data_IF_127301658243
#
_entry.id   IF_127301658243
#
_cell.length_a   1.000
_cell.length_b   1.000
_cell.length_c   1.000
_cell.angle_alpha   90.00
_cell.angle_beta   90.00
_cell.angle_gamma   90.00
#
_symmetry.space_group_name_H-M   'P 1'
#
loop_
_entity.id
_entity.type
_entity.pdbx_description
1 polymer ?
#
# COMPACT_ATOMS: atom_id res chain seq x y z
N UNK A 1 1.54 -13.28 -1.15
CA UNK A 1 0.27 -13.06 -1.52
C UNK A 1 -0.05 -14.47 -2.48
N UNK A 2 1.21 -14.41 -3.64
CA UNK A 2 1.37 -15.72 -4.83
C UNK A 2 1.18 -16.99 -3.68
N UNK A 3 1.48 -17.34 -2.63
CA UNK A 3 2.23 -18.40 -2.23
C UNK A 3 0.87 -18.92 -1.32
N UNK A 4 0.30 -18.24 -0.97
CA UNK A 4 -0.88 -18.27 -0.01
C UNK A 4 -2.57 -18.16 -0.85
N UNK A 5 -1.88 -18.21 -2.36
CA UNK A 5 -3.10 -18.31 -3.15
C UNK A 5 -2.73 -19.68 -3.80
N UNK A 6 -1.66 -20.29 -4.18
CA UNK A 6 -1.38 -21.54 -5.61
C UNK A 6 -0.52 -22.28 -4.43
N UNK A 7 0.12 -21.96 -3.73
CA UNK A 7 1.08 -23.15 -2.46
C UNK A 7 0.45 -23.43 -1.84
N UNK A 8 0.71 -25.46 -1.31
CA UNK A 8 -0.10 -25.89 -0.61
C UNK A 8 1.32 -25.90 0.29
N UNK A 9 1.00 -25.78 1.71
CA UNK A 9 2.34 -26.57 2.54
C UNK A 9 1.54 -26.46 3.77
N UNK A 10 1.95 -26.84 4.94
CA UNK A 10 1.70 -27.05 6.23
C UNK A 10 1.09 -25.53 6.97
N UNK A 11 0.15 -25.31 7.43
CA UNK A 11 -0.41 -24.63 8.35
C UNK A 11 -0.30 -22.92 7.50
N UNK A 12 -0.51 -22.97 6.23
CA UNK A 12 -1.47 -21.85 5.16
C UNK A 12 -2.17 -21.52 5.80
N UNK A 13 -3.49 -21.90 5.91
CA UNK A 13 -4.70 -20.98 5.98
C UNK A 13 -4.64 -21.04 7.57
N UNK A 14 -3.97 -21.56 8.65
CA UNK A 14 -4.09 -20.61 10.09
C UNK A 14 -2.95 -19.15 9.90
N UNK A 15 -1.86 -19.52 9.17
CA UNK A 15 -0.83 -17.78 9.12
C UNK A 15 -1.76 -17.14 7.95
N UNK A 16 -2.80 -17.61 6.93
CA UNK A 16 -3.02 -16.71 6.33
C UNK A 16 -4.57 -16.12 7.37
N UNK A 17 -4.85 -17.00 7.89
CA UNK A 17 -5.75 -16.46 9.05
C UNK A 17 -5.39 -15.43 10.21
N UNK A 18 -4.47 -15.99 10.30
CA UNK A 18 -3.69 -15.06 11.58
C UNK A 18 -3.39 -13.47 11.04
N UNK A 19 -3.09 -13.50 9.96
CA UNK A 19 -2.67 -12.08 9.03
C UNK A 19 -4.09 -11.26 9.12
N UNK A 20 -5.12 -11.77 8.74
CA UNK A 20 -6.54 -11.26 8.05
C UNK A 20 -7.11 -10.66 10.28
N UNK A 21 -6.69 -11.64 10.98
CA UNK A 21 -6.61 -11.09 12.53
C UNK A 21 -5.74 -9.68 13.33
N UNK A 22 -4.55 -10.13 12.19
CA UNK A 22 -3.90 -9.00 12.01
C UNK A 22 -4.62 -7.16 11.91
N UNK A 23 -5.19 -7.35 10.88
CA UNK A 23 -5.82 -6.12 10.25
C UNK A 23 -6.80 -5.77 10.97
N UNK A 24 -6.99 -6.60 12.23
CA UNK A 24 -8.75 -6.03 13.28
C UNK A 24 -7.54 -5.18 14.33
N UNK A 25 -6.16 -5.03 13.75
CA UNK A 25 -5.36 -4.32 15.36
C UNK A 25 -5.56 -2.73 14.68
N UNK A 26 -6.08 -1.87 15.54
CA UNK A 26 -5.88 -0.21 15.42
C UNK A 26 -4.24 -0.06 15.00
N UNK A 27 -4.20 0.59 14.26
CA UNK A 27 -2.43 0.93 13.78
C UNK A 27 -2.07 1.91 14.93
N UNK A 28 -2.61 2.39 15.61
CA UNK A 28 -2.51 3.13 16.85
C UNK A 28 -1.96 2.47 17.55
N UNK A 29 -2.16 1.43 18.01
CA UNK A 29 -2.08 0.20 19.33
C UNK A 29 -0.69 -0.30 19.05
N UNK A 30 -0.02 -0.39 17.39
CA UNK A 30 1.13 -0.86 16.89
C UNK A 30 2.18 0.29 16.61
N UNK A 31 1.76 1.62 17.07
CA UNK A 31 2.30 2.63 16.89
C UNK A 31 3.82 3.07 17.89
N UNK A 32 3.37 2.92 18.93
CA UNK A 32 4.79 2.74 20.20
C UNK A 32 5.72 2.11 19.97
N UNK A 33 5.40 0.60 19.48
CA UNK A 33 6.38 -0.35 19.71
C UNK A 33 7.05 -0.10 18.32
N UNK A 34 6.40 0.39 17.05
CA UNK A 34 7.26 0.64 15.44
C UNK A 34 7.95 1.94 16.05
N UNK A 35 7.68 2.62 16.89
CA UNK A 35 8.34 3.99 16.92
C UNK A 35 9.53 3.61 17.80
N UNK A 36 9.71 2.79 18.77
CA UNK A 36 10.72 2.13 19.51
C UNK A 36 11.63 1.69 18.33
N UNK A 37 11.25 0.51 17.54
CA UNK A 37 12.17 -0.19 16.71
C UNK A 37 12.74 1.09 15.86
N UNK A 38 12.36 1.92 14.90
CA UNK A 38 12.69 2.47 14.12
C UNK A 38 14.01 3.52 14.64
N UNK A 39 13.31 4.02 16.09
CA UNK A 39 14.39 4.74 17.12
C UNK A 39 15.96 3.78 17.35
N UNK A 40 15.41 2.66 17.80
CA UNK A 40 16.70 1.45 17.54
C UNK A 40 17.04 1.11 16.63
N UNK A 41 16.84 1.37 15.88
CA UNK A 41 18.02 1.44 14.56
C UNK A 41 18.26 2.68 13.98
N UNK A 42 18.12 3.74 14.82
CA UNK A 42 18.65 4.74 14.64
C UNK A 42 18.18 5.30 13.09
N UNK A 43 16.96 5.02 12.71
CA UNK A 43 16.09 5.40 11.36
C UNK A 43 15.24 7.07 11.69
N UNK A 44 15.22 7.42 12.95
CA UNK A 44 14.39 8.48 12.67
C UNK A 44 15.31 9.89 11.97
N UNK A 45 14.35 10.33 11.39
CA UNK A 45 14.55 11.68 10.29
C UNK A 45 15.44 10.69 9.10
N UNK A 46 14.95 10.02 8.82
CA UNK A 46 15.80 9.30 7.39
C UNK A 46 14.62 8.83 6.60
N UNK A 47 14.41 8.75 5.22
CA UNK A 47 13.54 7.81 4.56
C UNK A 47 13.18 6.29 4.73
N UNK A 48 14.08 5.83 5.25
CA UNK A 48 13.61 4.46 5.51
C UNK A 48 12.83 4.23 6.82
N UNK A 49 13.35 5.36 7.94
CA UNK A 49 12.32 5.21 9.19
C UNK A 49 11.40 5.64 8.56
N UNK A 50 10.32 6.28 7.54
CA UNK A 50 9.51 6.70 6.92
C UNK A 50 8.50 5.77 6.13
N UNK A 51 9.65 5.13 5.47
CA UNK A 51 8.94 4.00 4.18
C UNK A 51 9.00 2.73 4.83
N UNK A 52 10.12 1.93 5.44
CA UNK A 52 10.09 -0.04 5.61
C UNK A 52 9.15 -0.41 6.30
N UNK A 53 8.11 0.90 7.16
CA UNK A 53 7.31 0.15 8.36
C UNK A 53 6.24 0.13 7.74
N UNK A 54 5.75 0.65 6.36
CA UNK A 54 4.84 0.94 6.12
C UNK A 54 4.58 -0.53 4.76
N UNK A 55 6.20 -1.06 4.62
CA UNK A 55 5.90 -1.83 3.10
C UNK A 55 5.42 -2.96 3.27
N UNK A 56 5.82 -3.52 3.98
CA UNK A 56 4.59 -4.76 4.55
C UNK A 56 2.94 -4.80 4.93
N UNK A 57 2.19 -4.66 4.03
CA UNK A 57 0.91 -4.23 4.08
C UNK A 57 0.26 -5.63 4.47
N UNK A 58 -0.51 -6.15 4.85
CA UNK A 58 -1.14 -7.29 5.28
C UNK A 58 -2.61 -7.12 4.24
N UNK A 59 -3.36 -6.31 4.14
CA UNK A 59 -4.35 -5.82 3.07
C UNK A 59 -3.91 -5.47 1.98
N UNK A 60 -2.87 -5.71 1.85
CA UNK A 60 -2.31 -5.97 0.40
C UNK A 60 -2.15 -7.29 -0.26
N UNK A 61 -1.67 -7.71 0.95
CA UNK A 61 -1.12 -9.47 1.20
C UNK A 61 -2.56 -10.35 0.54
N UNK A 62 -3.89 -9.91 1.31
CA UNK A 62 -4.72 -9.85 0.99
C UNK A 62 -5.54 -10.01 -0.04
N UNK A 63 -5.68 -8.80 -0.58
CA UNK A 63 -6.17 -8.05 -1.84
C UNK A 63 -5.87 -9.36 -2.94
N UNK A 64 -4.26 -9.10 -3.21
CA UNK A 64 -3.48 -9.87 -4.15
C UNK A 64 -3.56 -11.09 -4.48
N UNK A 65 -4.12 -11.84 -2.82
CA UNK A 65 -4.99 -13.08 -3.09
C UNK A 65 -5.79 -13.40 -3.62
N UNK A 66 -6.77 -12.81 -3.53
CA UNK A 66 -8.01 -12.64 -4.18
C UNK A 66 -7.49 -12.78 -5.33
N UNK A 67 -6.93 -11.76 -5.83
CA UNK A 67 -7.14 -11.46 -7.65
C UNK A 67 -6.10 -12.86 -7.97
N UNK A 68 -5.35 -13.07 -7.34
CA UNK A 68 -4.38 -14.37 -7.92
C UNK A 68 -5.20 -15.65 -7.72
N UNK A 69 -6.33 -15.74 -6.50
CA UNK A 69 -7.31 -17.10 -6.62
C UNK A 69 -8.04 -17.03 -8.00
N UNK A 70 -8.80 -16.12 -8.61
CA UNK A 70 -9.39 -15.49 -9.50
C UNK A 70 -8.88 -15.61 -11.11
N UNK A 71 -7.12 -16.07 -11.05
CA UNK A 71 -6.83 -16.77 -12.15
C UNK A 71 -7.12 -18.01 -12.68
N UNK A 72 -7.62 -18.47 -13.56
CA UNK A 72 -7.93 -19.91 -13.67
C UNK A 72 -6.39 -21.21 -13.53
N UNK A 73 -6.89 -21.92 -12.66
CA UNK A 73 -5.53 -22.74 -12.06
C UNK A 73 -5.03 -23.66 -13.70
N UNK A 74 -5.78 -23.79 -14.47
CA UNK A 74 -5.47 -24.40 -15.84
C UNK A 74 -4.55 -24.42 -16.58
N UNK A 75 -4.67 -22.71 -16.16
CA UNK A 75 -3.40 -21.88 -17.12
C UNK A 75 -2.44 -22.18 -15.92
N UNK A 76 -2.43 -22.63 -15.39
CA UNK A 76 -1.04 -22.99 -13.90
C UNK A 76 -0.46 -24.07 -14.78
N UNK A 77 -1.46 -25.32 -14.90
CA UNK A 77 -1.19 -26.76 -14.73
C UNK A 77 -0.60 -27.05 -16.16
N UNK A 78 -1.23 -26.09 -17.62
CA UNK A 78 -0.39 -26.50 -18.70
C UNK A 78 0.92 -25.88 -19.08
N UNK A 79 1.02 -24.77 -18.57
CA UNK A 79 2.25 -24.25 -18.11
C UNK A 79 3.13 -25.22 -17.49
N UNK A 80 3.08 -26.05 -16.32
CA UNK A 80 3.79 -26.85 -15.57
C UNK A 80 4.32 -28.37 -16.93
N UNK A 81 2.95 -28.31 -17.60
CA UNK A 81 2.88 -29.73 -18.52
C UNK A 81 3.97 -29.31 -19.38
N UNK A 82 3.94 -27.97 -19.72
CA UNK A 82 4.95 -27.36 -20.76
C UNK A 82 6.82 -27.19 -20.53
N UNK A 83 6.52 -27.54 -19.28
CA UNK A 83 7.99 -27.65 -18.51
C UNK A 83 8.29 -25.65 -17.63
N UNK A 84 7.57 -25.50 -17.85
CA UNK A 84 7.64 -24.27 -16.98
C UNK A 84 7.61 -24.07 -15.60
N UNK A 85 8.93 -23.15 -14.62
CA UNK A 85 9.43 -23.45 -13.39
C UNK A 85 8.29 -22.87 -12.60
N UNK A 86 8.01 -23.13 -11.83
CA UNK A 86 6.69 -21.71 -11.06
C UNK A 86 7.53 -20.16 -10.78
N UNK A 87 8.24 -20.02 -11.39
CA UNK A 87 9.06 -19.02 -11.37
C UNK A 87 8.92 -17.86 -12.22
N UNK A 88 8.53 -18.47 -13.17
CA UNK A 88 8.26 -18.50 -15.07
C UNK A 88 6.61 -18.33 -14.82
N UNK A 89 5.70 -19.26 -14.20
CA UNK A 89 4.71 -19.21 -14.37
C UNK A 89 3.70 -17.93 -13.82
N UNK A 90 4.58 -17.57 -12.41
CA UNK A 90 4.62 -16.21 -11.41
C UNK A 90 4.52 -15.09 -12.77
N UNK A 91 5.66 -14.99 -13.02
CA UNK A 91 6.12 -13.66 -13.68
C UNK A 91 5.42 -13.51 -14.86
N UNK A 92 4.84 -14.52 -15.75
CA UNK A 92 4.74 -14.38 -17.32
C UNK A 92 3.26 -14.78 -17.68
N UNK A 93 3.03 -15.19 -16.26
CA UNK A 93 1.21 -15.49 -17.05
C UNK A 93 0.31 -15.00 -15.48
N UNK A 94 0.78 -15.48 -14.23
CA UNK A 94 -0.05 -15.14 -13.15
C UNK A 94 -0.23 -13.68 -12.90
N UNK A 95 1.02 -13.07 -12.92
CA UNK A 95 0.79 -11.63 -12.80
C UNK A 95 0.81 -10.65 -13.73
N UNK A 96 0.66 -10.74 -14.99
CA UNK A 96 0.25 -10.21 -16.24
C UNK A 96 -1.24 -10.15 -15.94
N UNK A 97 -1.70 -11.43 -15.51
CA UNK A 97 -3.45 -11.78 -15.77
C UNK A 97 -3.71 -10.69 -14.48
N UNK A 98 -2.77 -10.69 -13.11
CA UNK A 98 -3.56 -10.29 -12.23
C UNK A 98 -3.21 -8.51 -12.05
N UNK A 99 -2.57 -7.93 -13.32
CA UNK A 99 -2.39 -6.47 -13.06
C UNK A 99 -3.58 -5.72 -12.93
N UNK A 100 -4.75 -5.78 -12.76
CA UNK A 100 -5.74 -4.95 -12.55
C UNK A 100 -5.69 -4.95 -11.09
N UNK A 101 -5.28 -6.48 -10.17
CA UNK A 101 -5.04 -5.98 -8.84
C UNK A 101 -4.02 -5.54 -7.85
N UNK A 102 -3.02 -5.62 -8.87
CA UNK A 102 -1.10 -4.67 -8.74
C UNK A 102 -1.64 -2.98 -8.78
N UNK A 103 -2.36 -2.82 -9.74
CA UNK A 103 -2.76 -1.04 -10.04
C UNK A 103 -3.96 -0.96 -8.90
N UNK A 104 -4.77 -1.59 -8.36
CA UNK A 104 -5.62 -1.45 -6.93
C UNK A 104 -4.85 -1.88 -5.80
N UNK A 105 -3.97 -2.45 -5.58
CA UNK A 105 -2.81 -2.26 -4.28
C UNK A 105 -1.90 -1.03 -4.36
N UNK A 106 -1.49 -1.09 -5.59
CA UNK A 106 -0.82 0.56 -6.17
C UNK A 106 -1.28 1.61 -5.66
N UNK A 107 -2.63 1.72 -5.93
CA UNK A 107 -3.35 3.18 -5.34
C UNK A 107 -3.70 2.87 -4.17
N UNK A 108 -3.96 2.22 -3.12
CA UNK A 108 -4.51 2.31 -2.00
C UNK A 108 -2.95 1.89 -1.28
N UNK A 109 -2.24 2.02 -1.50
CA UNK A 109 -0.70 2.47 -0.92
C UNK A 109 -0.36 3.69 -1.25
N UNK A 110 -0.68 4.15 -2.63
CA UNK A 110 -0.03 5.73 -2.89
C UNK A 110 -1.04 6.22 -2.18
N UNK A 111 -2.21 6.41 -2.02
CA UNK A 111 -3.34 7.30 -1.23
C UNK A 111 -3.22 7.37 0.21
N UNK A 112 -3.08 5.81 0.40
CA UNK A 112 -2.24 5.79 2.23
C UNK A 112 -1.61 6.53 2.37
N UNK A 113 0.02 6.12 1.95
CA UNK A 113 0.92 6.81 2.15
C UNK A 113 1.38 8.21 2.25
N UNK A 114 0.86 8.78 0.65
CA UNK A 114 0.80 10.09 0.67
C UNK A 114 -0.15 10.71 1.84
N UNK A 115 -1.38 10.53 2.08
CA UNK A 115 -1.96 11.26 3.06
C UNK A 115 -1.61 10.90 4.21
N UNK A 116 -0.09 10.08 4.57
CA UNK A 116 -0.13 9.69 5.96
C UNK A 116 0.73 10.77 6.67
N UNK A 117 -0.64 11.56 7.89
CA UNK A 117 0.34 12.56 8.55
C UNK A 117 0.93 11.95 10.00
N UNK A 118 0.09 11.17 10.29
CA UNK A 118 0.41 10.42 11.71
C UNK A 118 1.78 10.06 11.73
N UNK A 119 2.46 9.14 11.03
CA UNK A 119 3.57 8.20 11.14
C UNK A 119 4.96 9.37 10.90
N UNK A 120 4.74 9.83 9.97
CA UNK A 120 5.88 10.89 9.86
C UNK A 120 6.03 12.67 10.57
N UNK A 121 5.14 12.75 11.10
CA UNK A 121 4.74 13.86 12.18
C UNK A 121 5.78 13.29 13.40
N UNK A 122 5.30 11.78 13.55
CA UNK A 122 6.24 11.32 14.95
C UNK A 122 7.88 11.13 14.68
N UNK A 123 8.03 10.39 13.11
CA UNK A 123 9.64 10.32 13.20
C UNK A 123 10.71 11.09 12.57
N UNK A 124 9.82 12.15 11.97
CA UNK A 124 10.52 13.51 11.19
C UNK A 124 10.64 14.83 12.14
N UNK A 125 11.75 15.02 12.83
CA UNK A 125 12.19 16.12 13.56
C UNK A 125 12.93 17.25 12.49
N UNK A 126 13.72 17.07 11.35
CA UNK A 126 14.11 18.39 10.53
C UNK A 126 13.20 18.28 9.55
N UNK A 127 13.39 19.93 9.59
CA UNK A 127 12.18 20.32 8.80
C UNK A 127 12.81 20.01 7.25
N UNK A 128 13.51 19.96 6.89
CA UNK A 128 13.74 19.17 5.17
C UNK A 128 13.76 17.84 5.07
N UNK A 129 13.35 17.40 5.97
CA UNK A 129 12.42 15.62 5.96
C UNK A 129 11.31 15.68 6.08
N UNK A 130 10.00 16.79 6.45
CA UNK A 130 9.03 16.77 6.95
C UNK A 130 8.54 16.35 5.40
N UNK A 131 7.28 15.47 5.28
CA UNK A 131 6.71 15.07 4.35
C UNK A 131 5.39 16.95 3.87
N UNK A 132 4.83 16.80 2.70
CA UNK A 132 3.96 17.74 2.60
C UNK A 132 3.04 17.60 3.24
N UNK A 133 2.18 16.66 3.45
CA UNK A 133 1.18 16.55 4.83
C UNK A 133 1.49 16.91 6.52
N UNK A 134 2.57 16.95 6.47
CA UNK A 134 3.63 17.45 8.43
C UNK A 134 3.66 18.76 7.88
N UNK A 135 4.31 19.77 7.06
CA UNK A 135 4.66 20.76 6.38
C UNK A 135 3.23 21.94 6.32
N UNK A 136 2.44 21.01 5.99
CA UNK A 136 0.80 21.91 5.70
C UNK A 136 0.25 21.63 7.16
N UNK A 137 -0.01 21.24 7.84
CA UNK A 137 -0.10 20.95 9.09
C UNK A 137 0.36 22.20 10.23
N UNK A 138 2.07 21.99 9.84
CA UNK A 138 2.80 23.15 10.36
C UNK A 138 2.18 24.74 9.73
N UNK A 139 2.09 24.71 8.33
CA UNK A 139 1.56 26.25 7.87
C UNK A 139 0.56 26.38 8.60
N UNK A 140 -0.60 25.72 8.66
CA UNK A 140 -1.58 26.07 9.19
C UNK A 140 -2.16 26.60 10.14
N UNK A 141 -0.80 25.75 11.23
CA UNK A 141 -0.35 26.35 12.78
C UNK A 141 -0.28 27.82 13.13
N UNK A 142 0.81 27.92 12.09
CA UNK A 142 1.34 29.23 12.19
C UNK A 142 0.87 30.48 11.34
N UNK A 143 0.20 30.27 10.45
CA UNK A 143 -0.45 31.19 9.13
C UNK A 143 -2.22 30.78 9.15
N UNK A 144 -2.73 29.81 9.78
CA UNK A 144 -4.56 29.38 9.26
C UNK A 144 -5.01 30.92 10.10
N UNK A 145 -4.71 32.01 10.96
CA UNK A 145 -5.34 32.56 11.31
C UNK A 145 -5.49 34.02 10.43
N UNK A 146 -4.17 34.36 9.80
CA UNK A 146 -4.18 35.36 8.96
C UNK A 146 -3.83 35.72 8.01
N UNK A 147 -3.15 34.60 7.11
CA UNK A 147 -2.88 34.18 5.76
C UNK A 147 -3.40 32.60 5.63
N UNK A 148 -5.34 32.99 5.45
CA UNK A 148 -5.53 31.43 5.18
C UNK A 148 -5.20 31.04 3.24
N UNK A 149 -5.31 32.07 3.12
CA UNK A 149 -4.96 32.08 1.43
C UNK A 149 -3.65 30.96 1.25
N UNK A 150 -2.10 31.47 1.92
CA UNK A 150 -1.38 30.82 1.80
C UNK A 150 -1.56 29.33 2.29
N UNK A 151 -2.38 28.48 3.16
CA UNK A 151 -2.87 27.36 3.60
C UNK A 151 -3.09 27.01 2.27
N UNK A 152 -4.44 27.73 2.06
CA UNK A 152 -5.31 26.94 0.72
C UNK A 152 -4.24 26.86 -0.62
N UNK A 153 -3.21 27.52 -0.40
CA UNK A 153 -2.39 27.77 -1.77
C UNK A 153 -1.66 26.72 -1.30
N UNK A 154 -0.95 26.38 -0.65
CA UNK A 154 -0.12 24.59 0.44
C UNK A 154 -0.85 23.63 -0.29
N UNK A 155 -2.50 23.88 0.57
CA UNK A 155 -3.30 22.32 0.31
C UNK A 155 -3.64 22.07 -0.93
N UNK A 156 -3.70 23.10 -2.53
CA UNK A 156 -3.81 23.07 -3.82
C UNK A 156 -2.52 22.37 -4.41
N UNK A 157 -1.10 22.97 -3.62
CA UNK A 157 -0.07 22.21 -4.41
C UNK A 157 -0.14 20.75 -3.77
N UNK A 158 -0.12 20.40 -2.30
CA UNK A 158 -0.15 19.25 -1.61
C UNK A 158 -1.07 18.10 -2.59
N UNK A 159 -1.92 18.76 -3.42
CA UNK A 159 -3.44 17.76 -4.05
C UNK A 159 -2.80 17.29 -5.68
N UNK A 160 -1.56 17.97 -6.36
CA UNK A 160 -1.11 18.37 -7.82
C UNK A 160 -0.96 16.51 -7.70
N UNK A 161 -0.06 16.42 -7.07
CA UNK A 161 0.32 14.88 -7.22
C UNK A 161 -0.66 13.62 -7.42
N UNK A 162 -1.56 13.51 -6.36
CA UNK A 162 -2.72 12.84 -6.41
C UNK A 162 -3.53 12.60 -7.65
N UNK A 163 -3.85 14.09 -8.13
CA UNK A 163 -4.60 14.52 -9.41
C UNK A 163 -3.98 13.66 -10.40
N UNK A 164 -2.27 13.68 -10.77
CA UNK A 164 -1.69 13.44 -11.50
C UNK A 164 -1.53 11.79 -11.62
N UNK A 165 -1.55 11.43 -10.61
CA UNK A 165 -1.43 10.05 -9.96
C UNK A 165 -3.08 9.13 -10.83
N UNK A 166 -4.26 10.07 -10.45
CA UNK A 166 -5.55 9.61 -10.67
C UNK A 166 -5.59 9.95 -13.01
N UNK A 167 -4.90 11.17 -13.00
CA UNK A 167 -5.36 10.93 -14.07
C UNK A 167 -4.40 9.95 -15.07
N UNK A 168 -3.46 9.37 -14.51
CA UNK A 168 -2.93 8.68 -15.07
C UNK A 168 -3.52 6.94 -15.00
N UNK A 169 -4.22 7.05 -13.87
CA UNK A 169 -4.43 5.73 -12.89
C UNK A 169 -6.02 5.17 -13.27
N UNK A 170 -6.97 6.38 -13.87
CA UNK A 170 -7.87 6.52 -13.99
C UNK A 170 -9.09 5.39 -14.50
N UNK A 171 -8.37 5.26 -16.04
CA UNK A 171 -8.49 3.83 -16.91
C UNK A 171 -8.51 2.63 -15.84
N UNK A 172 -7.80 2.31 -15.57
CA UNK A 172 -7.62 1.15 -14.38
C UNK A 172 -8.33 0.85 -13.35
N UNK A 173 -8.88 2.11 -12.45
CA UNK A 173 -9.31 2.08 -11.01
C UNK A 173 -10.35 1.84 -12.03
N UNK A 174 -11.35 2.48 -12.70
CA UNK A 174 -12.54 2.25 -13.41
C UNK A 174 -12.90 0.37 -13.21
N UNK A 175 -11.76 -0.22 -14.64
CA UNK A 175 -11.81 -1.39 -14.49
C UNK A 175 -11.68 -2.65 -13.46
N UNK A 176 -10.94 -2.30 -12.27
CA UNK A 176 -10.83 -2.71 -10.96
C UNK A 176 -12.60 -3.14 -10.26
N UNK A 177 -12.81 -1.84 -10.09
CA UNK A 177 -13.59 -1.78 -9.13
C UNK A 177 -15.19 -2.31 -9.92
N UNK A 178 -15.39 -2.48 -11.45
CA UNK A 178 -16.18 -2.96 -11.95
C UNK A 178 -15.79 -4.76 -11.75
N UNK A 179 -14.56 -5.26 -11.63
CA UNK A 179 -14.83 -6.74 -11.60
C UNK A 179 -14.75 -7.44 -10.54
N UNK A 180 -14.40 -6.24 -9.11
CA UNK A 180 -15.16 -6.41 -8.08
C UNK A 180 -16.61 -6.42 -7.79
N UNK A 181 -17.32 -5.60 -8.28
CA UNK A 181 -19.06 -5.90 -8.28
C UNK A 181 -19.37 -6.52 -9.14
N UNK A 182 -18.92 -7.18 -9.86
CA UNK A 182 -19.78 -8.32 -10.78
C UNK A 182 -20.39 -9.60 -10.72
N UNK A 183 -19.82 -10.36 -9.16
CA UNK A 183 -20.51 -11.12 -8.47
C UNK A 183 -21.74 -10.88 -7.32
N UNK A 184 -22.69 -10.06 -8.28
CA UNK A 184 -24.02 -9.84 -7.87
C UNK A 184 -25.33 -10.31 -8.92
#
# INVERSE_FOLDING_TARGET
>A
AYGFARLTFPGRDLLFFSLLFALMIPAQVTLIPTFLLVRNFGWLDTYQGVILPGVASVFSVFLMRQFFLAVPIELEEAALIDGAGRFRIYWQIVLPLTRAGLVAVTIFIFLGSWNNLFWPLIVLNRLEMRTLTVGLTVLRGTYGGDQMGLVMAGAAVASIPILIFYAVFQRQILKSVMMTGLKG
#
